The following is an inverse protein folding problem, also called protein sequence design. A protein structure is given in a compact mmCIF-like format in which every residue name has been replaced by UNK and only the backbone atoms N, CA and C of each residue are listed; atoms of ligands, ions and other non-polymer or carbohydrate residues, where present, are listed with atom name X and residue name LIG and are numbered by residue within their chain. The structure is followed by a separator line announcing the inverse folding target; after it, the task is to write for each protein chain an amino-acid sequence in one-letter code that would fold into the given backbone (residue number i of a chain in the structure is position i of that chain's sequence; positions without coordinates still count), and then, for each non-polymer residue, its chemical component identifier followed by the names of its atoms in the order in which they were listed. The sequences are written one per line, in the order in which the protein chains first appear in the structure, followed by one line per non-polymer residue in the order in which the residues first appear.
data_IF_132080809333
#
_entry.id   IF_132080809333
#
_cell.length_a   1.000
_cell.length_b   1.000
_cell.length_c   1.000
_cell.angle_alpha   90.00
_cell.angle_beta   90.00
_cell.angle_gamma   90.00
#
_symmetry.space_group_name_H-M   'P 1'
#
loop_
_entity.id
_entity.type
_entity.pdbx_description
1 polymer ?
#
# COMPACT_ATOMS: atom_id res chain seq x y z
N UNK A 1 -32.40 -24.94 3.04
CA UNK A 1 -30.96 -24.45 3.06
C UNK A 1 -30.08 -25.60 3.07
N UNK A 2 -29.27 -25.51 2.11
CA UNK A 2 -28.88 -26.26 1.81
C UNK A 2 -26.94 -26.41 2.58
N UNK A 3 -26.28 -27.86 2.97
CA UNK A 3 -25.72 -27.55 3.97
C UNK A 3 -24.41 -25.60 3.49
N UNK A 4 -23.90 -25.71 2.36
CA UNK A 4 -23.23 -24.58 2.03
C UNK A 4 -23.85 -23.39 2.38
N UNK A 5 -25.22 -23.26 2.45
CA UNK A 5 -25.75 -22.21 2.68
C UNK A 5 -26.23 -22.40 4.57
N UNK A 6 -26.27 -22.94 4.79
CA UNK A 6 -26.10 -22.64 6.36
C UNK A 6 -24.63 -22.53 7.20
N UNK A 7 -23.56 -22.98 6.20
CA UNK A 7 -22.51 -23.12 6.43
C UNK A 7 -21.92 -21.25 6.21
N UNK A 8 -22.01 -20.98 5.50
CA UNK A 8 -21.93 -19.48 4.74
C UNK A 8 -23.08 -18.49 5.69
N UNK A 9 -24.06 -18.59 6.27
CA UNK A 9 -24.93 -18.49 7.30
C UNK A 9 -24.66 -18.17 8.82
N UNK A 10 -23.79 -19.34 9.15
CA UNK A 10 -23.48 -19.33 10.51
C UNK A 10 -22.21 -18.30 10.81
N UNK A 11 -21.06 -18.07 9.24
CA UNK A 11 -20.10 -17.39 9.22
C UNK A 11 -20.71 -15.50 9.51
N UNK A 12 -21.34 -15.91 8.61
CA UNK A 12 -21.75 -14.27 8.40
C UNK A 12 -22.29 -13.73 9.87
N UNK A 13 -23.42 -14.79 10.94
CA UNK A 13 -23.87 -14.64 12.44
C UNK A 13 -22.56 -14.34 12.97
N UNK A 14 -21.93 -15.08 12.72
CA UNK A 14 -20.80 -14.54 14.23
C UNK A 14 -19.70 -13.66 14.10
N UNK A 15 -19.96 -13.37 12.52
CA UNK A 15 -19.32 -11.70 12.14
C UNK A 15 -20.08 -10.80 13.15
N UNK A 16 -21.30 -10.71 12.63
CA UNK A 16 -22.86 -9.61 13.50
C UNK A 16 -22.70 -9.83 14.67
N UNK A 17 -22.39 -10.99 15.34
CA UNK A 17 -22.26 -11.28 17.07
C UNK A 17 -21.09 -10.63 17.74
N UNK A 18 -19.91 -10.83 16.45
CA UNK A 18 -18.36 -10.12 17.06
C UNK A 18 -18.33 -8.69 16.45
N UNK A 19 -19.64 -8.03 16.05
CA UNK A 19 -19.65 -6.55 15.65
C UNK A 19 -18.72 -6.59 14.36
N UNK A 20 -17.85 -7.26 13.86
CA UNK A 20 -17.38 -7.72 12.74
C UNK A 20 -17.56 -7.33 11.32
N UNK A 21 -18.79 -7.84 11.29
CA UNK A 21 -19.58 -7.54 10.05
C UNK A 21 -19.36 -6.72 8.90
N UNK A 22 -18.58 -6.93 7.84
CA UNK A 22 -18.52 -5.82 6.56
C UNK A 22 -19.68 -5.73 5.98
N UNK A 23 -19.83 -4.14 5.49
CA UNK A 23 -20.60 -4.21 4.67
C UNK A 23 -20.41 -2.78 3.30
N UNK A 24 -20.85 -2.90 2.30
CA UNK A 24 -20.60 -1.88 1.52
C UNK A 24 -21.04 -0.71 1.79
N UNK A 25 -21.22 0.70 1.43
CA UNK A 25 -21.57 1.63 2.23
C UNK A 25 -21.59 2.75 0.78
N UNK A 26 -22.45 3.57 -0.23
CA UNK A 26 -22.20 4.58 -0.74
C UNK A 26 -22.31 5.95 0.26
N UNK A 27 -22.13 6.08 1.07
CA UNK A 27 -22.34 7.26 1.84
C UNK A 27 -20.90 7.80 1.84
N UNK A 28 -20.94 8.93 1.56
CA UNK A 28 -19.93 10.34 1.46
C UNK A 28 -20.23 11.46 2.08
N UNK A 29 -19.09 11.94 2.40
CA UNK A 29 -18.65 12.51 4.04
C UNK A 29 -18.25 13.95 3.26
N UNK A 30 -18.00 15.41 4.03
CA UNK A 30 -17.94 16.09 3.20
C UNK A 30 -16.36 16.36 3.21
N UNK A 31 -15.86 15.96 4.40
CA UNK A 31 -14.24 15.80 4.68
C UNK A 31 -13.86 14.70 4.48
N UNK A 32 -12.81 14.43 3.95
CA UNK A 32 -12.46 13.03 3.97
C UNK A 32 -10.69 12.94 4.63
N UNK A 33 -10.89 11.92 5.61
CA UNK A 33 -9.86 11.87 6.13
C UNK A 33 -9.62 10.03 6.15
N UNK A 34 -10.24 9.29 5.14
CA UNK A 34 -10.49 7.90 4.87
C UNK A 34 -9.24 7.19 3.56
N UNK A 35 -9.89 8.11 2.64
CA UNK A 35 -9.66 7.46 1.46
C UNK A 35 -7.48 7.77 1.30
N UNK A 36 -6.87 6.45 0.69
CA UNK A 36 -5.45 6.63 0.47
C UNK A 36 -4.78 7.75 -0.71
N UNK A 37 -5.68 8.57 -1.05
CA UNK A 37 -5.57 9.38 -2.29
C UNK A 37 -4.80 10.75 -1.59
N UNK A 38 -3.49 10.67 -1.29
CA UNK A 38 -2.71 11.37 -0.37
C UNK A 38 -2.70 12.80 -1.38
N UNK A 39 -2.35 12.70 -2.41
CA UNK A 39 -1.85 13.48 -3.26
C UNK A 39 -3.11 14.61 -4.02
N UNK A 40 -3.94 13.73 -3.97
CA UNK A 40 -5.65 14.31 -4.31
C UNK A 40 -5.41 13.98 -6.05
N UNK A 41 -4.51 12.88 -6.26
CA UNK A 41 -4.43 12.56 -7.63
C UNK A 41 -5.91 11.87 -8.36
N UNK A 42 -6.89 11.12 -7.80
CA UNK A 42 -7.83 10.58 -7.78
C UNK A 42 -8.82 11.69 -8.37
N UNK A 43 -9.03 13.13 -8.11
CA UNK A 43 -10.15 13.81 -7.84
C UNK A 43 -9.82 15.00 -9.19
N UNK A 44 -8.27 15.08 -9.33
CA UNK A 44 -7.79 15.91 -10.11
C UNK A 44 -8.15 16.48 -11.51
N UNK A 45 -8.99 17.35 -11.86
CA UNK A 45 -8.76 18.25 -13.51
C UNK A 45 -7.77 17.73 -14.02
N UNK A 46 -6.42 18.66 -13.32
CA UNK A 46 -5.28 18.59 -14.15
C UNK A 46 -4.88 17.33 -15.09
N UNK A 47 -4.84 16.39 -13.73
CA UNK A 47 -4.39 14.59 -14.16
C UNK A 47 -5.50 14.51 -14.53
N UNK A 48 -6.71 14.68 -15.07
CA UNK A 48 -7.81 14.26 -15.89
C UNK A 48 -7.38 14.88 -17.37
N UNK A 49 -6.81 15.77 -17.54
CA UNK A 49 -7.00 16.97 -18.81
C UNK A 49 -5.63 15.88 -19.66
N UNK A 50 -4.72 16.11 -18.65
CA UNK A 50 -3.18 15.32 -19.06
C UNK A 50 -3.40 14.08 -19.36
N UNK A 51 -4.39 12.80 -18.82
CA UNK A 51 -4.60 11.77 -19.60
C UNK A 51 -5.65 12.04 -20.59
N UNK A 52 -6.22 12.76 -21.27
CA UNK A 52 -7.14 12.60 -22.12
C UNK A 52 -5.98 13.18 -23.05
N UNK A 53 -5.23 14.20 -23.06
CA UNK A 53 -4.23 14.52 -24.21
C UNK A 53 -2.79 13.25 -24.06
N UNK A 54 -2.49 12.43 -22.95
CA UNK A 54 -2.12 11.03 -23.49
C UNK A 54 -2.38 10.16 -24.36
N UNK A 55 -3.78 10.07 -24.24
CA UNK A 55 -4.67 9.24 -25.11
C UNK A 55 -4.84 9.75 -26.47
N UNK A 56 -4.63 11.00 -27.08
CA UNK A 56 -4.62 11.48 -28.37
C UNK A 56 -3.60 11.18 -28.95
N UNK A 57 -2.31 11.13 -28.34
CA UNK A 57 -1.05 10.86 -29.03
C UNK A 57 -0.97 9.30 -29.25
N UNK A 58 -1.86 8.43 -28.66
CA UNK A 58 -1.97 6.93 -28.72
C UNK A 58 -2.79 6.48 -29.63
N UNK A 59 -2.16 5.65 -30.68
CA UNK A 59 -2.67 5.61 -32.10
C UNK A 59 -3.59 4.74 -31.72
N UNK A 60 -4.88 4.38 -32.34
CA UNK A 60 -5.21 2.75 -32.53
C UNK A 60 -5.34 1.64 -31.37
N UNK A 61 -5.91 2.72 -30.26
CA UNK A 61 -6.29 1.52 -28.73
C UNK A 61 -7.86 1.32 -29.07
N UNK A 62 -7.92 -0.05 -28.21
CA UNK A 62 -8.84 -0.63 -27.93
C UNK A 62 -9.88 0.26 -26.40
N UNK A 63 -10.78 -0.30 -26.06
CA UNK A 63 -11.50 0.10 -24.74
C UNK A 63 -11.00 -0.45 -23.52
N UNK A 64 -10.66 -1.89 -24.22
CA UNK A 64 -9.94 -3.03 -23.34
C UNK A 64 -9.13 -3.73 -23.93
N UNK A 65 -8.31 -4.61 -23.50
CA UNK A 65 -6.97 -5.44 -24.21
C UNK A 65 -7.85 -6.88 -24.68
N UNK A 66 -8.85 -7.04 -24.23
CA UNK A 66 -9.38 -8.72 -24.51
C UNK A 66 -8.45 -9.49 -24.49
N UNK A 67 -7.54 -9.69 -23.91
CA UNK A 67 -6.87 -10.43 -23.62
C UNK A 67 -5.55 -10.14 -23.05
N UNK A 68 -4.72 -11.41 -22.35
CA UNK A 68 -3.49 -11.67 -21.47
C UNK A 68 -2.22 -10.67 -22.01
N UNK A 69 -1.40 -10.38 -21.44
CA UNK A 69 0.30 -9.78 -22.04
C UNK A 69 0.46 -10.13 -22.93
N UNK A 70 0.63 -11.56 -22.83
CA UNK A 70 1.60 -12.69 -23.84
C UNK A 70 0.60 -13.45 -24.74
N UNK A 71 -1.10 -12.64 -24.66
CA UNK A 71 -1.28 -12.80 -26.25
C UNK A 71 -1.58 -12.18 -27.13
N UNK A 72 -2.86 -11.22 -26.67
CA UNK A 72 -3.07 -9.72 -27.86
C UNK A 72 -3.19 -8.60 -26.59
N UNK A 73 -3.27 -8.67 -25.67
CA UNK A 73 -3.17 -7.55 -24.78
C UNK A 73 -1.75 -6.59 -24.55
N UNK A 74 -0.68 -6.55 -24.93
CA UNK A 74 0.59 -6.43 -24.77
C UNK A 74 0.59 -5.00 -25.71
N UNK A 75 1.02 -4.25 -25.56
CA UNK A 75 0.83 -2.74 -26.37
C UNK A 75 2.68 -2.19 -26.48
N UNK A 76 2.83 -1.30 -27.28
CA UNK A 76 4.32 -0.31 -27.51
C UNK A 76 4.63 0.22 -26.07
N UNK A 77 3.21 1.10 -26.02
CA UNK A 77 2.71 2.15 -24.99
C UNK A 77 3.04 1.57 -23.02
N UNK A 78 2.50 0.59 -23.46
CA UNK A 78 2.57 -0.10 -21.91
C UNK A 78 3.91 -0.87 -21.43
N UNK A 79 4.96 -0.81 -22.63
CA UNK A 79 6.34 -1.15 -22.28
C UNK A 79 6.95 0.07 -22.39
N UNK A 80 6.70 1.44 -23.10
CA UNK A 80 7.16 2.19 -23.05
C UNK A 80 7.31 3.02 -21.27
N UNK A 81 6.07 2.49 -20.93
CA UNK A 81 5.40 3.59 -19.79
C UNK A 81 6.11 2.65 -18.48
N UNK A 82 6.11 1.11 -18.56
CA UNK A 82 7.37 0.32 -17.71
C UNK A 82 8.46 0.67 -17.34
N UNK A 83 9.21 1.19 -18.52
CA UNK A 83 10.64 1.77 -18.88
C UNK A 83 10.60 3.08 -18.25
N UNK A 84 9.81 4.05 -18.39
CA UNK A 84 9.54 5.35 -17.91
C UNK A 84 9.47 5.11 -15.94
N UNK A 85 8.58 4.48 -16.04
CA UNK A 85 8.85 4.16 -14.29
C UNK A 85 9.76 3.40 -13.65
N UNK A 86 10.24 2.68 -14.45
CA UNK A 86 11.77 1.83 -14.18
C UNK A 86 12.51 2.84 -13.78
N UNK A 87 12.93 4.17 -14.90
CA UNK A 87 14.10 5.05 -14.83
C UNK A 87 13.75 6.20 -13.54
N UNK A 88 12.66 6.53 -13.61
CA UNK A 88 11.88 7.78 -12.41
C UNK A 88 12.40 6.74 -10.84
N UNK A 89 12.53 5.09 -10.57
CA UNK A 89 12.33 4.59 -9.63
C UNK A 89 13.88 4.14 -9.57
N UNK A 90 14.78 4.55 -10.29
CA UNK A 90 16.18 4.05 -10.84
C UNK A 90 16.48 2.51 -10.79
N UNK A 91 15.37 1.93 -11.19
CA UNK A 91 15.34 0.63 -11.82
C UNK A 91 15.58 -0.43 -12.51
N UNK A 92 16.07 -1.19 -12.65
CA UNK A 92 16.82 -1.93 -14.41
C UNK A 92 15.48 -1.83 -15.20
N UNK A 93 14.68 -2.52 -14.24
CA UNK A 93 13.27 -2.99 -14.98
C UNK A 93 11.81 -2.80 -14.38
N UNK A 94 10.43 -3.00 -15.34
CA UNK A 94 9.66 -2.77 -14.20
C UNK A 94 8.65 -3.76 -15.20
N UNK A 95 7.45 -4.82 -14.17
CA UNK A 95 6.33 -4.79 -15.13
C UNK A 95 5.12 -4.60 -14.37
N UNK A 96 4.22 -3.87 -14.96
CA UNK A 96 2.72 -3.58 -14.63
C UNK A 96 1.93 -5.03 -14.04
N UNK A 97 1.67 -5.05 -13.06
CA UNK A 97 0.03 -5.95 -12.78
C UNK A 97 -1.07 -4.96 -13.08
N UNK A 98 -1.77 -5.94 -12.36
CA UNK A 98 -4.13 -5.26 -12.53
C UNK A 98 -3.44 -4.45 -11.30
N UNK A 99 -3.34 -4.81 -10.00
CA UNK A 99 -3.38 -4.21 -8.66
C UNK A 99 -2.17 -4.84 -8.32
N UNK A 100 -2.09 -3.59 -6.75
CA UNK A 100 -0.93 -4.45 -6.20
C UNK A 100 -0.72 -5.79 -5.14
N UNK A 101 -2.39 -6.16 -5.39
CA UNK A 101 -2.57 -7.47 -4.32
C UNK A 101 -1.86 -8.94 -5.77
N UNK A 102 -2.55 -8.46 -7.12
CA UNK A 102 -1.80 -9.23 -8.26
C UNK A 102 -0.52 -9.25 -8.51
N UNK A 103 0.40 -7.87 -8.02
CA UNK A 103 1.96 -8.07 -8.30
C UNK A 103 2.44 -8.73 -6.70
N UNK A 104 1.77 -8.24 -6.08
CA UNK A 104 2.40 -9.12 -4.78
C UNK A 104 1.89 -10.77 -4.66
N UNK A 105 1.14 -10.87 -4.48
CA UNK A 105 0.75 -12.17 -5.08
C UNK A 105 1.72 -13.09 -6.28
N UNK A 106 1.74 -12.26 -7.33
CA UNK A 106 2.19 -12.75 -8.34
C UNK A 106 4.12 -13.01 -8.13
N UNK A 107 4.65 -11.87 -7.69
CA UNK A 107 6.14 -11.88 -7.40
C UNK A 107 6.50 -12.72 -6.29
N UNK A 108 5.60 -13.13 -4.78
CA UNK A 108 6.16 -13.94 -3.69
C UNK A 108 6.07 -15.50 -4.26
N UNK A 109 5.01 -16.03 -5.07
CA UNK A 109 4.15 -16.82 -5.28
C UNK A 109 5.13 -17.72 -6.35
N UNK A 110 5.56 -16.96 -7.18
CA UNK A 110 6.39 -17.90 -8.01
C UNK A 110 7.82 -17.66 -8.07
N UNK A 111 8.64 -16.78 -7.16
CA UNK A 111 10.00 -16.99 -6.61
C UNK A 111 10.43 -18.21 -6.06
N UNK A 112 9.63 -18.44 -4.43
CA UNK A 112 10.27 -19.10 -3.49
C UNK A 112 9.79 -20.79 -4.15
N UNK A 113 10.98 -21.92 -3.91
CA UNK A 113 10.71 -22.72 -3.83
C UNK A 113 10.70 -23.94 -2.54
N UNK A 114 9.95 -25.40 -3.24
CA UNK A 114 10.77 -26.23 -1.91
C UNK A 114 12.23 -26.28 -1.48
N UNK A 115 12.47 -25.94 -0.30
CA UNK A 115 13.63 -25.66 0.46
C UNK A 115 14.25 -24.43 1.01
N UNK A 116 13.48 -23.53 -0.52
CA UNK A 116 13.44 -21.81 0.04
C UNK A 116 13.04 -21.42 1.38
N UNK A 117 13.10 -20.11 1.79
CA UNK A 117 12.78 -19.73 3.13
C UNK A 117 11.93 -18.22 2.51
N UNK A 118 10.62 -17.79 3.13
CA UNK A 118 10.79 -16.42 2.97
C UNK A 118 10.66 -16.14 4.47
N UNK A 119 11.25 -15.31 4.43
CA UNK A 119 10.52 -14.35 6.19
C UNK A 119 10.33 -12.88 6.12
N UNK A 120 9.59 -12.85 6.55
CA UNK A 120 8.58 -12.36 6.73
C UNK A 120 8.16 -11.26 7.99
N UNK A 121 7.89 -9.99 7.90
CA UNK A 121 7.62 -9.13 9.24
C UNK A 121 6.09 -9.43 9.53
N UNK A 122 5.74 -9.69 10.99
CA UNK A 122 3.99 -9.72 11.38
C UNK A 122 2.87 -9.19 10.72
N UNK A 123 3.46 -8.10 10.26
CA UNK A 123 2.47 -6.56 9.59
C UNK A 123 2.05 -7.04 8.48
N UNK A 124 3.08 -7.51 7.52
CA UNK A 124 2.82 -7.20 6.29
C UNK A 124 1.82 -6.84 6.01
N UNK A 125 1.29 -7.07 4.51
CA UNK A 125 -0.23 -6.99 4.14
C UNK A 125 -0.33 -8.25 3.26
N UNK A 126 -2.11 -8.51 3.46
CA UNK A 126 -2.66 -9.64 3.01
C UNK A 126 -2.07 -10.34 2.08
N UNK A 127 -1.88 -9.74 1.16
CA UNK A 127 -1.15 -10.45 0.01
C UNK A 127 0.10 -10.81 -0.47
N UNK A 128 1.34 -9.92 0.08
CA UNK A 128 2.19 -10.67 0.48
C UNK A 128 2.03 -11.93 1.41
N UNK A 129 1.25 -11.91 2.60
CA UNK A 129 1.04 -13.11 3.10
C UNK A 129 0.36 -14.63 2.77
N UNK A 130 -0.36 -14.27 1.38
CA UNK A 130 -1.31 -14.98 0.50
C UNK A 130 -0.31 -15.01 -0.38
N UNK A 131 0.60 -14.70 -0.81
CA UNK A 131 1.44 -14.91 -2.04
C UNK A 131 2.58 -16.11 -1.59
N UNK A 132 3.11 -15.85 0.02
CA UNK A 132 3.43 -16.63 0.54
C UNK A 132 3.13 -18.11 0.60
N UNK A 133 1.47 -17.92 1.52
CA UNK A 133 0.60 -19.28 1.29
C UNK A 133 0.54 -20.28 0.22
N UNK A 134 0.92 -19.70 -1.22
CA UNK A 134 0.93 -20.24 -2.27
C UNK A 134 2.50 -21.12 -2.37
N UNK A 135 3.49 -20.85 -1.97
CA UNK A 135 4.64 -21.46 -2.30
C UNK A 135 4.54 -23.18 -1.32
N UNK A 136 5.41 -23.64 -1.67
CA UNK A 136 6.03 -24.93 -0.56
C UNK A 136 7.25 -24.69 -0.33
N UNK A 137 7.66 -23.24 0.10
CA UNK A 137 8.99 -22.58 0.65
C UNK A 137 8.83 -22.99 2.23
N UNK A 138 9.75 -22.84 3.16
CA UNK A 138 9.88 -22.38 4.70
C UNK A 138 9.54 -21.13 4.70
N UNK A 139 8.50 -20.93 5.98
CA UNK A 139 7.78 -19.46 6.02
C UNK A 139 8.06 -18.51 7.23
N UNK A 140 8.78 -18.24 7.82
CA UNK A 140 8.67 -17.79 9.02
C UNK A 140 8.54 -15.99 9.38
N UNK A 141 7.52 -15.81 10.58
CA UNK A 141 7.61 -14.30 10.85
C UNK A 141 8.53 -14.03 11.68
N UNK A 142 8.82 -12.66 11.48
CA UNK A 142 9.64 -11.63 12.93
C UNK A 142 8.51 -10.53 13.56
N UNK A 143 9.42 -10.58 14.73
CA UNK A 143 8.68 -9.30 15.55
C UNK A 143 8.52 -8.44 14.63
N UNK A 144 7.20 -7.43 14.45
CA UNK A 144 7.16 -6.06 13.94
C UNK A 144 8.47 -5.26 13.87
N UNK A 145 9.11 -5.05 12.85
CA UNK A 145 10.11 -3.88 13.14
C UNK A 145 11.61 -4.26 13.76
N UNK A 146 11.33 -5.75 14.09
CA UNK A 146 12.80 -6.28 15.40
C UNK A 146 13.50 -6.93 14.88
N UNK A 147 14.80 -6.65 14.55
CA UNK A 147 16.30 -6.89 14.00
C UNK A 147 16.82 -7.90 14.62
N UNK A 148 16.71 -8.06 16.08
CA UNK A 148 17.02 -9.03 16.53
C UNK A 148 16.23 -10.58 15.90
N UNK A 149 14.74 -10.46 15.99
CA UNK A 149 14.21 -11.52 16.13
C UNK A 149 14.29 -11.39 14.22
N UNK A 150 14.42 -10.84 13.33
CA UNK A 150 14.63 -11.09 11.95
C UNK A 150 16.23 -11.61 12.25
N UNK A 151 17.17 -11.68 12.85
CA UNK A 151 18.48 -12.30 12.71
C UNK A 151 18.20 -13.51 13.08
N UNK A 152 17.35 -13.98 14.26
CA UNK A 152 17.44 -15.09 14.66
C UNK A 152 16.98 -16.11 13.55
N UNK A 153 15.85 -15.41 12.61
CA UNK A 153 15.03 -16.33 11.48
C UNK A 153 16.38 -16.38 10.43
N UNK A 154 17.05 -15.53 10.06
CA UNK A 154 17.99 -15.64 8.77
C UNK A 154 18.73 -16.60 9.46
N UNK A 155 19.76 -16.85 10.88
CA UNK A 155 20.43 -17.96 11.12
C UNK A 155 20.13 -19.35 10.63
N UNK A 156 18.93 -19.74 10.79
CA UNK A 156 17.96 -21.12 10.31
C UNK A 156 17.31 -20.91 9.54
N UNK A 157 17.47 -20.21 8.50
CA UNK A 157 17.13 -20.36 6.91
C UNK A 157 17.67 -21.00 5.91
N UNK A 158 16.91 -21.22 5.04
CA UNK A 158 18.08 -22.04 3.86
C UNK A 158 17.63 -22.18 2.94
N UNK A 159 18.41 -22.34 1.66
CA UNK A 159 18.09 -22.60 0.36
C UNK A 159 17.95 -20.77 0.15
N UNK A 160 17.28 -19.94 -0.79
CA UNK A 160 17.25 -19.03 -1.55
C UNK A 160 16.33 -18.28 -0.03
N UNK A 161 16.96 -17.53 0.22
CA UNK A 161 16.46 -16.61 1.20
C UNK A 161 15.73 -15.03 0.68
N UNK A 162 14.23 -15.04 1.35
CA UNK A 162 13.73 -14.06 0.32
C UNK A 162 12.81 -13.05 2.47
N UNK A 163 13.50 -11.93 2.21
CA UNK A 163 12.77 -10.88 3.08
C UNK A 163 11.88 -10.10 2.89
N UNK A 164 10.64 -9.86 3.24
CA UNK A 164 9.50 -9.44 2.93
C UNK A 164 9.00 -8.58 3.50
N UNK A 165 9.14 -7.26 3.76
CA UNK A 165 8.24 -6.01 4.52
C UNK A 165 7.73 -4.92 3.51
N UNK A 166 7.00 -3.93 4.77
CA UNK A 166 6.65 -2.95 3.66
C UNK A 166 7.60 -2.08 4.11
N UNK A 167 7.68 -0.64 3.57
CA UNK A 167 8.47 0.21 3.61
C UNK A 167 7.90 1.50 4.84
N UNK A 168 6.25 1.35 4.50
CA UNK A 168 5.55 2.03 5.41
C UNK A 168 4.20 1.22 5.69
N UNK A 169 3.92 0.64 7.40
CA UNK A 169 3.01 -0.37 7.20
C UNK A 169 1.56 0.82 7.33
N UNK A 170 0.85 -0.50 6.19
CA UNK A 170 -0.57 0.16 6.30
C UNK A 170 -1.65 0.57 7.39
N UNK A 171 -1.43 -0.29 8.50
CA UNK A 171 -2.20 -0.16 9.49
C UNK A 171 -1.76 0.72 10.63
N UNK A 172 -0.76 1.04 10.59
CA UNK A 172 0.25 2.12 11.97
C UNK A 172 0.78 3.81 11.01
N UNK A 173 1.23 3.55 9.73
CA UNK A 173 2.16 4.28 9.11
C UNK A 173 3.24 4.53 9.44
N UNK A 174 4.13 3.48 10.48
CA UNK A 174 4.94 3.68 11.10
C UNK A 174 6.14 2.93 9.53
N UNK A 175 7.18 3.24 10.09
CA UNK A 175 8.05 2.72 8.95
C UNK A 175 9.42 1.60 9.85
N UNK A 176 9.70 0.76 8.39
CA UNK A 176 10.65 -0.16 8.54
C UNK A 176 12.05 0.29 8.84
N UNK A 177 12.73 0.12 9.11
CA UNK A 177 14.26 0.45 9.41
C UNK A 177 15.19 -0.19 8.69
N UNK A 178 14.99 0.69 7.35
CA UNK A 178 15.39 -0.21 5.70
C UNK A 178 16.83 -0.32 6.15
N UNK A 179 17.72 0.31 6.21
CA UNK A 179 18.81 0.44 6.28
C UNK A 179 19.33 -0.64 6.86
N UNK A 180 19.12 -0.92 8.49
CA UNK A 180 19.26 -2.01 9.30
C UNK A 180 19.21 -3.45 8.52
N UNK A 181 17.69 -3.58 8.07
CA UNK A 181 17.63 -4.27 7.11
C UNK A 181 17.62 -5.33 6.01
N UNK A 182 18.21 -3.95 5.29
CA UNK A 182 19.39 -4.33 4.86
C UNK A 182 20.85 -4.87 4.65
N UNK A 183 21.42 -4.19 5.92
CA UNK A 183 22.46 -4.51 6.39
C UNK A 183 22.56 -6.15 7.16
N UNK A 184 21.55 -6.82 7.33
CA UNK A 184 21.46 -8.22 7.79
C UNK A 184 21.09 -8.52 6.55
N UNK A 185 20.05 -8.25 5.35
CA UNK A 185 20.09 -9.15 4.22
C UNK A 185 21.77 -9.17 3.49
N UNK A 186 22.14 -8.68 3.14
CA UNK A 186 23.68 -8.40 3.01
C UNK A 186 24.65 -9.55 3.54
N UNK A 187 24.11 -9.85 4.72
CA UNK A 187 25.15 -10.43 5.82
C UNK A 187 24.88 -11.95 5.55
N UNK A 188 23.76 -12.02 5.59
CA UNK A 188 23.13 -13.70 5.20
C UNK A 188 22.77 -13.95 3.87
N UNK A 189 23.08 -13.26 3.12
CA UNK A 189 22.61 -13.48 1.30
C UNK A 189 21.38 -13.48 1.29
N UNK A 190 20.32 -12.84 1.91
CA UNK A 190 18.98 -12.89 1.56
C UNK A 190 18.39 -11.94 0.81
N UNK A 191 17.76 -11.76 0.09
CA UNK A 191 16.85 -11.07 -0.84
C UNK A 191 15.83 -10.13 -0.15
N UNK A 192 16.15 -9.29 -0.46
CA UNK A 192 15.31 -8.24 0.64
C UNK A 192 14.03 -7.66 -0.63
N UNK A 193 12.83 -7.59 -0.34
CA UNK A 193 11.72 -7.33 -1.13
C UNK A 193 10.78 -7.03 -0.09
N UNK A 194 10.64 -4.98 -0.94
CA UNK A 194 9.68 -4.20 -0.06
C UNK A 194 8.70 -3.73 -1.03
N UNK A 195 7.56 -3.47 -0.33
CA UNK A 195 6.00 -2.77 -0.95
C UNK A 195 6.32 -1.81 -0.17
N UNK A 196 6.14 -0.92 -1.16
CA UNK A 196 6.35 0.63 -1.37
C UNK A 196 4.62 0.99 -1.32
N UNK A 197 3.86 0.62 -0.86
CA UNK A 197 2.57 1.19 -1.40
C UNK A 197 2.23 2.43 -0.66
N UNK A 198 2.64 2.67 0.48
CA UNK A 198 2.24 4.05 1.24
C UNK A 198 3.81 4.70 1.28
N UNK A 199 4.13 4.30 0.54
CA UNK A 199 5.57 5.52 0.41
C UNK A 199 5.74 6.31 -1.08
N UNK A 200 4.96 5.60 -2.19
CA UNK A 200 5.05 6.12 -3.08
C UNK A 200 4.32 8.00 -3.03
N UNK A 201 4.89 8.94 -3.82
CA UNK A 201 4.08 10.01 -3.70
C UNK A 201 4.53 11.14 -2.40
N UNK A 202 4.74 10.24 -1.38
CA UNK A 202 5.05 10.80 -0.22
C UNK A 202 6.43 11.10 0.37
N UNK A 203 7.77 10.23 0.14
CA UNK A 203 8.97 10.26 0.01
C UNK A 203 9.74 10.19 -1.10
N UNK A 204 10.83 10.78 -0.51
CA UNK A 204 12.12 11.19 -1.46
C UNK A 204 11.85 12.27 -2.10
N UNK A 205 12.71 12.46 -3.04
CA UNK A 205 13.13 13.95 -3.87
C UNK A 205 11.80 14.15 -4.85
N UNK A 206 11.23 13.67 -5.41
CA UNK A 206 9.89 13.64 -6.23
C UNK A 206 8.75 12.85 -6.08
N UNK A 207 8.85 12.18 -4.58
CA UNK A 207 7.80 10.93 -4.03
C UNK A 207 8.33 9.27 -4.61
N UNK A 208 9.47 9.30 -4.95
CA UNK A 208 9.98 7.83 -5.63
C UNK A 208 10.11 6.61 -4.25
N UNK A 209 9.55 7.21 -2.58
CA UNK A 209 9.44 6.31 -1.92
C UNK A 209 10.66 6.09 -0.97
N UNK A 210 10.87 5.28 -0.30
CA UNK A 210 11.52 5.33 1.56
C UNK A 210 12.60 4.80 0.75
N UNK A 211 12.84 3.69 -0.28
CA UNK A 211 13.62 2.92 -0.96
C UNK A 211 15.08 4.13 -1.51
N UNK A 212 14.61 4.41 -2.31
CA UNK A 212 15.61 5.60 -2.83
C UNK A 212 15.68 6.76 -2.05
N UNK A 213 15.16 7.03 -1.36
CA UNK A 213 15.37 8.10 0.39
C UNK A 213 16.84 7.57 0.70
N UNK A 214 16.38 6.19 0.89
CA UNK A 214 17.31 5.25 1.96
C UNK A 214 18.63 5.06 0.68
N UNK A 215 18.87 5.28 -0.14
CA UNK A 215 19.60 4.89 -1.05
C UNK A 215 20.10 3.67 -1.44
N UNK A 216 19.12 2.90 -1.36
CA UNK A 216 18.77 1.62 -1.67
C UNK A 216 18.32 0.62 -2.81
N UNK A 217 17.70 1.91 -3.56
CA UNK A 217 17.61 1.11 -4.95
C UNK A 217 18.44 0.04 -5.60
N UNK A 218 19.57 0.13 -5.34
CA UNK A 218 20.28 -0.85 -6.16
C UNK A 218 20.80 -2.03 -5.37
N UNK A 219 20.54 -2.03 -4.23
CA UNK A 219 20.08 -3.19 -2.76
C UNK A 219 19.20 -3.97 -2.93
N UNK A 220 18.34 -4.10 -3.11
CA UNK A 220 16.92 -4.31 -3.20
C UNK A 220 16.67 -5.55 -3.93
N UNK A 221 16.07 -6.44 -4.02
CA UNK A 221 16.04 -7.15 -4.64
C UNK A 221 14.75 -7.42 -5.52
N UNK A 222 13.81 -6.88 -5.07
CA UNK A 222 12.47 -6.21 -5.59
C UNK A 222 11.63 -4.87 -4.70
N UNK A 223 11.29 -4.58 -5.99
CA UNK A 223 10.29 -3.19 -5.20
C UNK A 223 8.86 -3.29 -5.34
N UNK A 224 7.69 -3.56 -4.90
CA UNK A 224 6.32 -3.25 -5.32
C UNK A 224 5.81 -1.91 -5.02
N UNK A 225 5.13 -1.24 -6.17
CA UNK A 225 5.15 0.19 -5.87
C UNK A 225 3.66 0.03 -6.21
N UNK A 226 2.31 0.40 -5.93
CA UNK A 226 0.91 0.79 -6.22
C UNK A 226 0.34 2.17 -7.02
N UNK A 227 -0.35 2.08 -7.59
CA UNK A 227 -0.53 3.12 -7.85
C UNK A 227 -1.91 3.87 -8.24
N UNK A 228 -2.75 2.84 -7.36
CA UNK A 228 -4.25 2.71 -6.39
C UNK A 228 -4.25 3.92 -5.62
N UNK A 229 -3.49 4.41 -4.94
CA UNK A 229 -3.08 5.32 -4.01
C UNK A 229 -2.54 6.90 -3.96
N UNK A 230 -1.36 7.09 -3.86
CA UNK A 230 -0.81 8.29 -4.08
C UNK A 230 -1.01 9.10 -5.51
N UNK A 231 -1.00 8.21 -6.37
CA UNK A 231 -1.20 8.30 -7.60
C UNK A 231 -2.72 8.43 -8.39
N UNK A 232 -3.55 8.01 -7.63
CA UNK A 232 -5.39 7.99 -8.19
C UNK A 232 -5.23 7.36 -9.14
N UNK A 233 -4.23 6.53 -9.31
CA UNK A 233 -4.82 5.30 -10.70
C UNK A 233 -5.20 4.06 -10.04
N UNK A 234 -5.06 3.34 -11.05
CA UNK A 234 -5.18 1.46 -10.54
C UNK A 234 -4.05 1.03 -11.52
N UNK A 235 -3.49 -0.45 -10.35
CA UNK A 235 -2.73 -1.32 -11.27
C UNK A 235 -1.01 -1.08 -9.76
N UNK A 236 -0.10 -1.39 -10.20
CA UNK A 236 0.96 -1.72 -9.36
C UNK A 236 2.13 -2.18 -10.32
N UNK A 237 3.75 -1.90 -10.25
CA UNK A 237 4.32 -2.03 -10.86
C UNK A 237 5.41 -3.31 -9.85
N UNK A 238 5.84 -4.08 -10.44
CA UNK A 238 7.34 -4.91 -9.69
C UNK A 238 8.56 -3.97 -10.43
N UNK A 239 9.39 -3.58 -9.46
CA UNK A 239 10.44 -2.82 -10.17
C UNK A 239 11.62 -3.85 -9.54
N UNK A 240 12.57 -4.17 -10.31
CA UNK A 240 14.22 -4.92 -10.11
C UNK A 240 14.54 -4.78 -11.28
N UNK A 241 15.74 -6.52 -11.24
CA UNK A 241 16.69 -6.69 -12.60
C UNK A 241 15.55 -6.68 -14.17
N UNK A 242 16.09 -7.04 -15.05
CA UNK A 242 15.71 -7.33 -16.23
C UNK A 242 15.44 -8.75 -16.18
N UNK A 243 16.01 -9.61 -15.22
CA UNK A 243 16.40 -10.97 -15.09
C UNK A 243 14.81 -11.38 -14.29
N UNK A 244 14.07 -10.51 -12.78
CA UNK A 244 13.59 -10.72 -12.42
C UNK A 244 12.05 -10.33 -13.49
N UNK A 245 12.03 -9.37 -14.37
CA UNK A 245 11.34 -8.94 -15.22
C UNK A 245 10.46 -10.03 -15.75
N UNK A 246 12.00 -10.73 -16.30
CA UNK A 246 11.44 -12.08 -17.79
C UNK A 246 11.30 -13.24 -16.95
N UNK A 247 11.51 -13.06 -15.77
CA UNK A 247 10.99 -14.72 -14.80
C UNK A 247 9.44 -14.50 -14.35
N UNK A 248 9.09 -13.47 -14.19
CA UNK A 248 7.65 -12.87 -13.75
C UNK A 248 6.46 -13.10 -14.89
N UNK A 249 7.19 -12.85 -16.17
CA UNK A 249 5.87 -12.52 -17.03
C UNK A 249 6.39 -14.43 -17.69
N UNK A 250 7.14 -15.54 -17.45
CA UNK A 250 7.35 -16.69 -17.73
C UNK A 250 6.44 -17.44 -16.35
N UNK A 251 7.04 -17.02 -15.13
CA UNK A 251 6.21 -18.28 -13.68
C UNK A 251 4.91 -17.06 -13.41
N UNK A 252 4.94 -15.48 -12.88
CA UNK A 252 3.65 -14.92 -12.05
C UNK A 252 2.24 -15.18 -12.63
N UNK A 253 1.90 -16.32 -12.44
CA UNK A 253 0.67 -16.64 -12.65
C UNK A 253 -0.50 -15.32 -12.49
N UNK A 254 -0.68 -14.39 -11.70
CA UNK A 254 -1.62 -13.75 -11.44
C UNK A 254 -1.27 -12.38 -12.77
N UNK A 255 0.15 -12.53 -13.73
CA UNK A 255 0.42 -11.77 -14.85
C UNK A 255 0.11 -12.51 -16.07
N UNK A 256 0.51 -13.94 -15.91
CA UNK A 256 0.02 -14.82 -16.98
C UNK A 256 -0.97 -15.00 -17.36
N UNK A 257 -2.18 -15.04 -16.55
CA UNK A 257 -3.61 -15.78 -16.83
C UNK A 257 -4.35 -14.46 -16.49
N UNK A 258 -4.26 -13.11 -16.25
CA UNK A 258 -4.99 -11.91 -15.82
C UNK A 258 -5.21 -11.18 -17.68
N UNK A 259 -5.97 -10.55 -17.77
CA UNK A 259 -6.04 -9.87 -19.07
C UNK A 259 -5.72 -8.41 -18.76
N UNK A 260 -5.19 -8.23 -19.25
CA UNK A 260 -3.73 -6.79 -19.61
C UNK A 260 -4.51 -5.35 -18.99
N UNK A 261 -4.24 -4.57 -18.39
CA UNK A 261 -4.96 -3.53 -18.50
C UNK A 261 -5.21 -2.62 -19.59
N UNK A 262 -6.30 -1.86 -19.64
CA UNK A 262 -6.25 -1.10 -20.81
C UNK A 262 -5.73 0.18 -20.71
N UNK A 263 -5.21 0.80 -22.31
CA UNK A 263 -4.74 1.63 -22.45
C UNK A 263 -5.17 2.96 -21.64
N UNK A 264 -5.93 3.06 -21.56
CA UNK A 264 -6.62 4.73 -20.92
C UNK A 264 -6.01 4.62 -19.31
N UNK A 265 -6.21 3.29 -18.81
CA UNK A 265 -5.42 3.29 -17.18
C UNK A 265 -3.75 3.09 -17.57
N UNK A 266 -3.06 2.62 -18.77
CA UNK A 266 -1.73 2.70 -18.61
C UNK A 266 -1.35 3.98 -18.93
N UNK A 267 -2.58 5.00 -20.16
CA UNK A 267 -2.11 6.81 -19.80
C UNK A 267 -2.66 7.64 -18.51
N UNK A 268 -3.63 6.79 -17.38
CA UNK A 268 -3.60 7.30 -16.35
C UNK A 268 -2.40 7.61 -15.44
N UNK A 269 -1.56 6.37 -15.63
CA UNK A 269 -0.26 6.02 -14.80
C UNK A 269 0.98 7.12 -14.60
N UNK A 270 1.01 7.20 -16.66
CA UNK A 270 2.03 8.11 -17.37
C UNK A 270 1.97 9.15 -16.65
N UNK A 271 0.65 9.66 -16.62
CA UNK A 271 0.66 10.81 -16.92
C UNK A 271 0.94 11.51 -15.64
N UNK A 272 0.23 10.65 -14.71
CA UNK A 272 0.48 10.75 -13.05
C UNK A 272 1.95 10.53 -12.54
N UNK A 273 2.74 9.76 -12.80
CA UNK A 273 4.64 9.69 -13.09
C UNK A 273 5.11 11.44 -13.67
N UNK A 274 4.39 11.46 -14.69
CA UNK A 274 4.85 12.93 -15.41
C UNK A 274 4.39 14.68 -14.28
N UNK A 275 3.31 14.17 -13.30
CA UNK A 275 2.86 15.17 -12.44
C UNK A 275 3.16 14.71 -11.87
N UNK A 276 3.84 13.64 -10.71
CA UNK A 276 5.16 14.05 -9.76
C UNK A 276 6.23 14.62 -10.03
N UNK A 277 6.69 14.57 -11.71
CA UNK A 277 8.11 15.63 -11.49
C UNK A 277 7.53 16.95 -11.49
N UNK A 278 6.46 17.18 -11.79
CA UNK A 278 6.46 19.01 -11.68
C UNK A 278 6.37 19.56 -10.43
N UNK A 279 5.87 18.97 -9.52
CA UNK A 279 5.72 19.55 -8.14
C UNK A 279 6.47 19.07 -6.73
N UNK A 280 6.72 19.47 -6.06
CA UNK A 280 7.30 19.02 -4.90
C UNK A 280 6.42 18.78 -3.92
N UNK A 281 5.80 17.62 -4.14
CA UNK A 281 4.41 17.15 -3.47
C UNK A 281 5.13 16.14 -2.18
N UNK A 282 6.24 15.53 -2.26
CA UNK A 282 6.70 15.37 -0.83
C UNK A 282 6.88 16.59 0.61
N UNK A 283 7.12 17.60 0.10
CA UNK A 283 7.09 18.72 0.86
C UNK A 283 6.14 19.66 1.37
N UNK A 284 5.05 19.42 0.17
CA UNK A 284 3.99 19.73 0.30
C UNK A 284 2.80 19.24 1.51
N UNK A 285 3.02 17.54 1.57
CA UNK A 285 2.33 16.83 2.10
C UNK A 285 2.89 16.99 3.79
N UNK A 286 4.03 17.33 3.58
CA UNK A 286 5.14 16.81 4.71
C UNK A 286 4.54 18.33 5.42
N UNK A 287 3.73 19.28 4.99
CA UNK A 287 3.49 20.66 5.78
C UNK A 287 2.01 20.45 6.68
N UNK A 288 1.58 19.67 5.66
CA UNK A 288 -0.11 18.75 6.49
C UNK A 288 0.66 18.24 7.37
N UNK A 289 1.18 16.97 7.39
CA UNK A 289 1.72 16.18 8.37
C UNK A 289 2.26 16.87 9.71
N UNK A 290 3.10 18.11 9.43
CA UNK A 290 3.73 18.52 10.36
C UNK A 290 2.84 19.34 11.26
N UNK A 291 1.21 19.85 10.58
CA UNK A 291 0.21 21.43 11.13
C UNK A 291 -0.38 19.96 11.87
N UNK A 292 -1.07 18.27 11.08
CA UNK A 292 -1.75 17.52 12.45
C UNK A 292 -0.48 17.27 13.43
N UNK A 293 0.80 17.12 13.26
CA UNK A 293 1.37 16.65 14.33
C UNK A 293 1.61 17.47 15.70
N UNK A 294 1.81 18.88 15.57
CA UNK A 294 1.69 19.90 16.33
C UNK A 294 0.21 20.31 16.88
N UNK A 295 -0.74 20.10 16.67
CA UNK A 295 -1.78 20.32 16.71
C UNK A 295 -2.49 19.33 17.62
N UNK A 296 -1.83 17.91 17.54
CA UNK A 296 -2.01 16.97 18.23
C UNK A 296 -1.13 16.48 19.43
N UNK A 297 0.23 16.71 19.00
CA UNK A 297 0.57 16.75 20.62
C UNK A 297 0.09 18.10 21.43
N UNK A 298 -0.52 19.45 20.80
CA UNK A 298 -0.81 20.24 22.24
C UNK A 298 -2.30 19.61 22.43
N UNK A 299 -3.14 18.87 22.41
CA UNK A 299 -4.05 18.17 22.36
C UNK A 299 -4.58 17.73 23.66
N UNK A 300 -3.24 16.96 23.94
CA UNK A 300 -3.15 16.37 25.03
C UNK A 300 -3.62 14.83 24.86
N UNK A 301 -4.16 14.32 23.71
CA UNK A 301 -5.08 13.17 23.31
C UNK A 301 -4.03 11.71 23.58
N UNK A 302 -4.73 10.96 24.42
CA UNK A 302 -3.84 9.83 24.56
C UNK A 302 -4.35 8.55 23.54
N UNK A 303 -3.05 7.91 23.79
CA UNK A 303 -3.50 6.67 22.59
C UNK A 303 -3.25 7.05 20.79
N UNK A 304 -2.96 8.10 20.74
CA UNK A 304 -1.96 8.65 19.60
C UNK A 304 -0.32 7.20 19.04
N UNK A 305 -0.50 6.74 18.33
CA UNK A 305 0.62 6.20 18.13
C UNK A 305 1.19 7.61 16.96
N UNK A 306 2.75 7.26 17.25
CA UNK A 306 3.83 8.57 16.37
C UNK A 306 3.65 7.34 15.09
N UNK A 307 3.93 8.32 14.07
CA UNK A 307 4.10 7.96 12.59
C UNK A 307 4.47 8.91 11.53
N UNK A 308 6.07 9.14 10.98
CA UNK A 308 6.16 9.59 10.03
C UNK A 308 5.85 10.18 8.80
N UNK A 309 4.33 9.52 8.52
CA UNK A 309 3.70 9.42 7.27
C UNK A 309 2.43 9.80 7.47
N UNK A 310 1.70 9.81 6.39
CA UNK A 310 0.45 10.34 6.13
C UNK A 310 -1.06 9.67 6.70
N UNK A 311 -0.49 8.14 7.27
CA UNK A 311 -1.13 7.72 8.49
C UNK A 311 -0.69 8.08 9.05
N UNK A 312 -1.81 7.94 10.05
CA UNK A 312 -2.07 8.89 11.39
C UNK A 312 -3.05 7.60 11.99
N UNK A 313 -2.88 6.64 13.38
CA UNK A 313 -4.01 6.22 14.24
C UNK A 313 -3.78 6.81 15.50
N UNK A 314 -5.19 6.06 16.48
CA UNK A 314 -5.29 6.46 17.59
C UNK A 314 -5.98 5.55 18.21
N UNK A 315 -5.69 4.85 18.88
CA UNK A 315 -5.81 3.17 19.64
C UNK A 315 -7.32 3.60 21.00
N UNK A 316 -7.95 2.81 20.76
CA UNK A 316 -9.65 3.36 21.39
C UNK A 316 -9.89 1.75 22.20
N UNK A 317 -8.98 0.33 21.95
CA UNK A 317 -8.85 -0.55 23.29
C UNK A 317 -9.80 -1.54 22.15
N UNK A 318 -11.03 -1.22 21.55
CA UNK A 318 -11.87 -2.06 21.62
C UNK A 318 -12.92 -1.93 20.54
N UNK A 319 -13.12 -2.63 19.46
CA UNK A 319 -14.08 -2.67 18.78
C UNK A 319 -15.28 -1.67 18.84
N UNK A 320 -16.03 -1.48 19.79
CA UNK A 320 -16.95 -1.00 20.23
C UNK A 320 -16.48 0.80 19.96
N UNK A 321 -15.67 1.26 21.35
CA UNK A 321 -15.16 2.59 21.15
C UNK A 321 -15.02 2.88 19.85
N UNK A 322 -13.70 2.50 19.11
CA UNK A 322 -13.39 3.04 17.58
C UNK A 322 -14.20 2.95 16.94
N UNK A 323 -15.59 2.03 16.88
CA UNK A 323 -17.18 2.59 15.75
C UNK A 323 -17.37 3.45 16.22
N UNK A 324 -18.12 3.90 17.85
CA UNK A 324 -18.25 4.83 18.34
C UNK A 324 -17.59 6.00 17.76
N UNK A 325 -16.37 6.03 18.03
CA UNK A 325 -15.62 7.43 17.51
C UNK A 325 -15.73 8.21 16.16
N UNK A 326 -15.62 6.47 15.51
CA UNK A 326 -15.37 6.77 13.83
C UNK A 326 -17.22 7.34 13.82
N UNK A 327 -18.65 6.68 14.00
CA UNK A 327 -19.54 7.38 13.68
C UNK A 327 -20.19 8.95 14.02
N UNK A 328 -19.04 8.97 15.56
CA UNK A 328 -19.61 10.64 15.63
C UNK A 328 -18.32 11.42 15.08
N UNK A 329 -17.34 11.39 14.43
CA UNK A 329 -16.82 12.31 13.07
C UNK A 329 -17.65 11.63 12.52
N UNK A 330 -18.08 11.05 11.79
CA UNK A 330 -18.83 10.86 10.56
C UNK A 330 -20.40 11.72 10.56
N UNK A 331 -20.83 11.85 12.16
CA UNK A 331 -21.56 12.55 12.11
C UNK A 331 -21.88 14.16 12.32
N UNK A 332 -20.13 14.37 12.07
CA UNK A 332 -19.98 15.84 12.07
C UNK A 332 -19.44 16.19 10.49
N UNK A 333 -19.53 15.33 9.68
CA UNK A 333 -19.26 15.21 8.12
C UNK A 333 -17.93 15.18 7.57
N UNK A 334 -17.04 14.27 8.82
CA UNK A 334 -15.67 13.94 8.72
C UNK A 334 -15.50 12.72 8.32
N UNK A 335 -15.31 12.01 7.59
CA UNK A 335 -14.83 10.22 6.97
C UNK A 335 -13.11 10.05 7.97
N UNK A 336 -13.69 9.52 8.85
CA UNK A 336 -12.71 8.81 9.35
C UNK A 336 -12.98 7.21 9.79
N UNK A 337 -12.19 5.90 9.04
CA UNK A 337 -12.52 4.93 9.55
C UNK A 337 -12.04 3.67 11.20
N UNK A 338 -13.08 3.32 11.63
CA UNK A 338 -12.68 2.20 12.66
C UNK A 338 -11.40 1.05 12.20
N UNK A 339 -10.54 0.78 12.27
CA UNK A 339 -9.89 -0.45 12.27
C UNK A 339 -9.84 -1.46 13.13
N UNK A 340 -10.43 -2.75 13.14
CA UNK A 340 -11.05 -3.65 14.39
C UNK A 340 -10.41 -4.96 14.16
N UNK A 341 -10.35 -5.66 15.15
CA UNK A 341 -9.97 -6.92 15.40
C UNK A 341 -11.20 -7.80 14.32
N UNK A 342 -10.92 -8.85 13.59
CA UNK A 342 -9.31 -9.24 14.03
C UNK A 342 -8.47 -8.73 12.47
N UNK A 343 -8.23 -7.48 12.01
CA UNK A 343 -7.87 -6.88 10.62
C UNK A 343 -6.87 -6.40 11.83
N UNK A 344 -6.66 -5.63 13.49
CA UNK A 344 -5.50 -5.98 14.28
C UNK A 344 -6.15 -6.28 15.43
N UNK A 345 -4.72 -6.84 16.24
CA UNK A 345 -5.00 -7.58 17.31
C UNK A 345 -6.31 -6.74 18.19
N UNK A 346 -6.68 -7.49 19.46
CA UNK A 346 -7.64 -7.56 20.46
C UNK A 346 -6.56 -6.35 21.10
N UNK A 347 -7.68 -5.21 21.48
CA UNK A 347 -6.91 -4.30 22.68
C UNK A 347 -6.05 -2.98 21.75
N UNK A 348 -5.72 -3.66 20.19
CA UNK A 348 -5.26 -2.60 19.24
C UNK A 348 -6.11 -2.06 18.33
N UNK A 349 -7.26 -1.84 18.75
CA UNK A 349 -8.76 -1.41 17.73
C UNK A 349 -8.17 0.32 18.07
N UNK A 350 -8.42 0.84 16.46
CA UNK A 350 -7.65 2.12 16.21
C UNK A 350 -8.73 3.21 15.39
N UNK A 351 -8.28 4.31 15.62
CA UNK A 351 -9.04 5.27 14.28
C UNK A 351 -7.92 5.43 13.35
N UNK A 352 -8.19 4.78 11.82
CA UNK A 352 -6.81 5.35 10.81
C UNK A 352 -7.33 6.39 10.18
N UNK A 353 -6.51 7.43 10.34
CA UNK A 353 -6.74 8.91 9.54
C UNK A 353 -5.63 9.05 8.60
N UNK A 354 -5.78 9.44 7.46
CA UNK A 354 -5.09 9.53 6.16
C UNK A 354 -5.16 11.18 5.98
N UNK A 355 -4.02 11.63 6.10
CA UNK A 355 -3.89 13.19 5.62
C UNK A 355 -3.64 12.89 3.84
N UNK A 356 -3.95 14.08 3.60
CA UNK A 356 -4.39 14.73 2.08
C UNK A 356 -4.12 16.10 1.77
N UNK A 357 -3.42 16.20 0.59
CA UNK A 357 -2.90 18.00 0.01
C UNK A 357 -3.74 18.22 0.02
N UNK A 358 -5.23 17.80 -0.43
CA UNK A 358 -6.57 18.67 -0.27
C UNK A 358 -7.36 19.01 1.22
N UNK A 359 -7.01 18.18 2.09
CA UNK A 359 -7.11 18.70 3.15
C UNK A 359 -6.64 20.26 3.49
N UNK A 360 -7.78 21.28 3.63
CA UNK A 360 -7.33 22.84 4.25
C UNK A 360 -6.87 22.53 5.55
N UNK A 361 -6.09 23.36 6.28
CA UNK A 361 -5.76 23.29 7.69
C UNK A 361 -6.70 23.90 8.73
N UNK A 362 -7.87 24.40 8.19
CA UNK A 362 -9.28 24.27 9.03
C UNK A 362 -9.73 23.07 9.15
N UNK A 363 -9.88 22.29 8.23
CA UNK A 363 -10.36 20.78 8.24
C UNK A 363 -9.64 19.66 8.97
N UNK A 364 -7.79 19.59 8.83
CA UNK A 364 -7.25 19.19 10.18
C UNK A 364 -6.89 19.63 11.59
N UNK A 365 -7.53 21.08 11.82
CA UNK A 365 -7.77 21.73 13.07
C UNK A 365 -9.16 21.38 13.57
N UNK A 366 -10.05 20.89 12.70
CA UNK A 366 -11.71 20.49 12.99
C UNK A 366 -11.29 19.34 13.43
N UNK A 367 -10.85 18.37 12.56
CA UNK A 367 -10.45 17.07 13.09
C UNK A 367 -9.86 16.54 14.69
N UNK A 368 -8.85 17.56 14.59
CA UNK A 368 -8.17 17.58 16.04
C UNK A 368 -8.93 17.89 17.63
N UNK A 369 -9.74 18.99 16.85
CA UNK A 369 -10.80 19.14 17.89
C UNK A 369 -12.06 18.53 18.08
N UNK A 370 -12.32 17.74 17.12
CA UNK A 370 -13.49 16.85 17.57
C UNK A 370 -13.02 15.36 18.47
N UNK A 371 -11.27 14.75 17.61
CA UNK A 371 -10.74 13.90 18.60
C UNK A 371 -10.72 14.32 20.22
N UNK A 372 -10.10 15.71 20.39
CA UNK A 372 -10.36 15.97 21.87
C UNK A 372 -11.16 15.88 22.35
N UNK A 373 -12.09 16.48 21.94
CA UNK A 373 -13.73 16.33 22.72
C UNK A 373 -14.19 15.00 22.78
N UNK A 374 -13.88 13.90 21.86
CA UNK A 374 -14.23 12.50 21.75
C UNK A 374 -13.38 11.56 23.37
N UNK A 375 -11.98 12.14 22.94
CA UNK A 375 -11.49 11.95 24.07
C UNK A 375 -11.78 12.04 25.73
N UNK A 376 -12.56 13.33 25.97
CA UNK A 376 -13.05 13.71 27.17
C UNK A 376 -13.63 13.32 27.65
N UNK A 377 -14.52 12.31 26.87
CA UNK A 377 -15.94 11.89 27.25
C UNK A 377 -15.80 10.60 27.56
N UNK A 378 -14.42 9.51 27.05
CA UNK A 378 -14.14 8.32 27.31
C UNK A 378 -13.60 8.21 28.71
#
# INVERSE_FOLDING_TARGET
MNKAEQFINSRLLNRTEKGSLRKLSVKTFPIDFCSNDYLGFARSSQLKDAINETLLGVHQYANGSAGSRLLSGNHLFTEETEALIADFHHAESGLIFNSGYDANVGLISSLAQRGDTIISDELIHASLIDGARLTHANRYSFKHNNLTDLEAKLKVAKGNIYVVIESVYSMDGDVAPLREINSLCEMYEANLIIDEAHALGIFGNYGQGLVQQAGLEHKVFARIVTFGKALGCHGAIVLGSTALRNYLINFARSFIYSTAAPIHAIAAIRSAYQMLTETDYPSLIAEKMSLYSSLINNSGIQGVQPSPSTIQTIIYNSNQKAKFAAQTLQSKGIDVRAILSPTVAEGKERLRICLHLFNTDEEIELLVNQLTLLKKHE
#
